data_IF_618955083255
#
_entry.id   IF_618955083255
#
_cell.length_a   1.000
_cell.length_b   1.000
_cell.length_c   1.000
_cell.angle_alpha   90.00
_cell.angle_beta   90.00
_cell.angle_gamma   90.00
#
_symmetry.space_group_name_H-M   'P 1'
#
loop_
_entity.id
_entity.type
_entity.pdbx_description
1 polymer ?
#
# COMPACT_ATOMS: atom_id res chain seq x y z
N UNK A 1 -24.51 -16.18 20.17
CA UNK A 1 -23.74 -15.37 20.37
C UNK A 1 -23.97 -14.21 18.58
N UNK A 2 -24.31 -12.95 18.90
CA UNK A 2 -24.14 -12.71 17.64
C UNK A 2 -23.00 -11.55 17.17
N UNK A 3 -22.40 -11.85 15.96
CA UNK A 3 -21.31 -11.57 16.15
C UNK A 3 -21.27 -9.98 15.75
N UNK A 4 -20.32 -9.18 16.40
CA UNK A 4 -20.56 -7.84 16.61
C UNK A 4 -20.21 -6.76 15.67
N UNK A 5 -21.08 -6.46 14.95
CA UNK A 5 -20.63 -6.20 13.65
C UNK A 5 -19.80 -4.47 13.95
N UNK A 6 -18.58 -4.36 13.54
CA UNK A 6 -17.97 -2.92 13.81
C UNK A 6 -18.29 -2.45 12.94
N UNK A 7 -19.16 -0.96 13.80
CA UNK A 7 -19.24 0.15 12.76
C UNK A 7 -17.78 0.29 12.38
N UNK A 8 -17.80 0.79 10.13
CA UNK A 8 -17.28 1.62 10.22
C UNK A 8 -17.36 2.39 10.11
N UNK A 9 -16.47 3.51 11.89
CA UNK A 9 -16.70 4.50 11.87
C UNK A 9 -16.19 5.76 11.00
N UNK A 10 -17.04 6.09 10.02
CA UNK A 10 -16.47 7.46 8.86
C UNK A 10 -15.55 8.37 10.08
N UNK A 11 -14.83 8.38 11.30
CA UNK A 11 -14.42 9.38 12.18
C UNK A 11 -13.04 9.25 12.34
N UNK A 12 -12.06 8.67 11.50
CA UNK A 12 -11.23 9.14 11.37
C UNK A 12 -10.56 10.35 10.26
N UNK A 13 -11.04 11.33 10.99
CA UNK A 13 -10.90 12.89 10.40
C UNK A 13 -10.01 13.39 11.39
N UNK A 14 -8.87 12.98 10.59
CA UNK A 14 -7.37 13.56 11.11
C UNK A 14 -7.24 14.67 10.23
N UNK A 15 -7.78 15.01 9.09
CA UNK A 15 -7.28 16.11 8.16
C UNK A 15 -8.81 16.65 8.11
N UNK A 16 -9.11 17.35 8.19
CA UNK A 16 -10.08 18.93 7.97
C UNK A 16 -9.60 18.98 6.43
N UNK A 17 -10.06 17.99 5.62
CA UNK A 17 -9.98 18.56 3.97
C UNK A 17 -10.46 19.67 3.75
N UNK A 18 -9.08 20.05 2.78
CA UNK A 18 -9.56 21.45 2.22
C UNK A 18 -10.41 20.86 0.83
N UNK A 19 -11.90 20.50 0.95
CA UNK A 19 -12.61 20.18 -0.30
C UNK A 19 -12.21 19.82 -1.49
N UNK A 20 -11.18 20.75 -1.88
CA UNK A 20 -10.81 20.68 -3.46
C UNK A 20 -10.43 19.67 -4.11
N UNK A 21 -9.35 19.43 -2.89
CA UNK A 21 -8.06 18.26 -3.02
C UNK A 21 -8.67 16.91 -3.34
N UNK A 22 -8.46 16.39 -4.84
CA UNK A 22 -9.23 15.24 -5.09
C UNK A 22 -7.78 14.16 -4.47
N UNK A 23 -8.46 13.19 -4.03
CA UNK A 23 -7.24 12.32 -3.42
C UNK A 23 -7.58 10.82 -4.07
N UNK A 24 -6.66 10.43 -4.47
CA UNK A 24 -6.07 8.95 -5.15
C UNK A 24 -5.77 7.75 -3.60
N UNK A 25 -6.63 7.13 -3.48
CA UNK A 25 -5.92 6.12 -2.81
C UNK A 25 -6.27 4.63 -3.67
N UNK A 26 -5.22 3.85 -3.24
CA UNK A 26 -5.16 2.26 -3.71
C UNK A 26 -4.59 0.99 -2.15
N UNK A 27 -4.89 0.09 -2.55
CA UNK A 27 -4.74 -1.06 -1.85
C UNK A 27 -3.75 -2.45 -2.08
N UNK A 28 -3.24 -2.69 -1.44
CA UNK A 28 -2.90 -4.23 -1.77
C UNK A 28 -2.36 -5.20 -0.55
N UNK A 29 -3.71 -6.28 -1.00
CA UNK A 29 -4.27 -7.34 0.35
C UNK A 29 -2.92 -8.75 -0.29
N UNK A 30 -2.66 -8.94 0.78
CA UNK A 30 -1.92 -10.31 0.69
C UNK A 30 -2.60 -11.42 1.50
N UNK A 31 -2.52 -12.25 0.57
CA UNK A 31 -3.31 -13.41 0.59
C UNK A 31 -2.32 -14.77 0.95
N UNK A 32 -1.53 -15.62 1.74
CA UNK A 32 -1.19 -16.55 1.48
C UNK A 32 0.20 -16.54 2.52
N UNK A 33 1.48 -16.49 2.04
CA UNK A 33 2.69 -16.84 3.11
C UNK A 33 2.60 -15.43 3.26
N UNK A 34 2.64 -14.25 3.50
CA UNK A 34 2.40 -12.90 4.16
C UNK A 34 1.35 -12.94 3.66
N UNK A 35 0.29 -12.27 4.95
CA UNK A 35 -0.94 -12.11 5.33
C UNK A 35 -0.66 -10.68 6.12
N UNK A 36 -1.69 -9.84 5.09
CA UNK A 36 -1.47 -8.46 5.56
C UNK A 36 -1.99 -7.44 4.60
N UNK A 37 -1.43 -6.17 4.81
CA UNK A 37 -2.08 -5.36 4.02
C UNK A 37 -1.40 -3.98 3.81
N UNK A 38 -1.46 -3.09 2.78
CA UNK A 38 -0.80 -1.79 2.66
C UNK A 38 -2.18 -0.76 1.69
N UNK A 39 -1.96 0.11 2.06
CA UNK A 39 -2.73 1.11 1.52
C UNK A 39 -2.20 2.61 1.24
N UNK A 40 -1.76 3.05 -0.23
CA UNK A 40 -1.12 3.91 -1.07
C UNK A 40 -2.57 5.35 -1.05
N UNK A 41 -1.58 6.85 -0.63
CA UNK A 41 -2.39 7.74 -0.88
C UNK A 41 -1.87 8.88 -1.04
N UNK A 42 -2.22 9.83 -1.76
CA UNK A 42 -2.01 10.94 -2.86
C UNK A 42 -2.52 11.98 -2.93
N UNK A 43 -2.24 13.55 -2.92
CA UNK A 43 -3.61 14.32 -3.48
C UNK A 43 -2.93 14.28 -4.96
N UNK A 44 -3.74 14.50 -5.57
CA UNK A 44 -3.66 14.50 -7.44
C UNK A 44 -2.38 15.70 -6.92
N UNK A 45 -1.56 15.10 -7.88
CA UNK A 45 -0.38 16.37 -8.53
C UNK A 45 0.58 16.83 -7.23
N UNK A 46 0.65 15.93 -6.73
CA UNK A 46 1.41 16.09 -5.37
C UNK A 46 2.81 15.80 -5.32
N UNK A 47 3.02 14.50 -6.39
CA UNK A 47 3.92 14.14 -6.32
C UNK A 47 4.56 13.23 -4.97
N UNK A 48 3.63 13.40 -3.86
CA UNK A 48 3.81 12.14 -2.67
C UNK A 48 3.04 11.60 -2.02
N UNK A 49 3.49 10.05 -1.96
CA UNK A 49 2.84 9.35 -0.93
C UNK A 49 2.84 8.73 -0.22
N UNK A 50 1.67 8.73 0.44
CA UNK A 50 1.57 8.40 2.02
C UNK A 50 1.17 6.51 1.83
N UNK A 51 2.37 5.72 2.43
CA UNK A 51 2.26 4.70 2.72
C UNK A 51 1.74 3.98 4.32
N UNK A 52 0.88 3.18 4.44
CA UNK A 52 0.73 2.16 5.81
C UNK A 52 0.31 1.01 5.36
N UNK A 53 0.61 0.10 6.68
CA UNK A 53 0.19 -1.20 6.31
C UNK A 53 0.69 -1.80 7.68
N UNK A 54 0.48 -3.43 7.73
CA UNK A 54 1.12 -4.13 8.68
C UNK A 54 0.88 -5.80 8.21
N UNK A 55 1.56 -6.75 8.76
CA UNK A 55 1.86 -7.87 8.12
C UNK A 55 1.51 -8.77 9.57
N UNK A 56 0.52 -10.18 9.42
CA UNK A 56 0.24 -10.24 10.45
C UNK A 56 1.45 -11.38 10.55
N UNK A 57 1.87 -12.02 9.40
CA UNK A 57 2.61 -13.54 9.57
C UNK A 57 3.17 -13.29 8.33
N UNK A 58 4.75 -14.33 8.15
CA UNK A 58 5.16 -14.39 6.88
C UNK A 58 6.49 -14.52 6.42
N UNK A 59 7.22 -14.47 7.52
CA UNK A 59 8.69 -15.47 6.95
C UNK A 59 9.52 -14.95 8.46
N UNK A 60 11.09 -15.25 8.35
CA UNK A 60 12.36 -15.22 9.17
C UNK A 60 12.63 -13.53 9.01
N UNK A 61 13.04 -13.45 10.44
CA UNK A 61 12.97 -12.06 11.28
C UNK A 61 14.21 -11.00 10.00
N UNK A 62 14.89 -11.60 9.14
CA UNK A 62 16.12 -10.37 9.17
C UNK A 62 16.20 -9.83 7.38
N UNK A 63 14.57 -9.94 6.76
CA UNK A 63 14.81 -9.39 5.66
C UNK A 63 13.74 -9.68 4.89
N UNK A 64 13.01 -8.25 5.05
CA UNK A 64 11.65 -7.57 4.44
C UNK A 64 11.76 -6.44 3.68
N UNK A 65 11.84 -7.05 1.99
CA UNK A 65 12.05 -5.66 1.39
C UNK A 65 10.62 -5.47 0.83
N UNK A 66 9.93 -4.24 0.28
CA UNK A 66 8.92 -4.10 -0.33
C UNK A 66 9.12 -3.34 -1.43
N UNK A 67 8.83 -3.80 -2.78
CA UNK A 67 8.74 -3.00 -4.22
C UNK A 67 7.40 -2.87 -4.79
N UNK A 68 7.34 -1.59 -5.29
CA UNK A 68 6.48 -1.20 -6.41
C UNK A 68 6.98 -1.48 -7.67
N UNK A 69 5.52 -2.65 -8.51
CA UNK A 69 6.26 -3.06 -9.80
C UNK A 69 5.33 -2.57 -10.53
N UNK A 70 5.58 -2.12 -11.80
CA UNK A 70 5.02 -1.86 -12.98
C UNK A 70 5.31 -2.98 -14.36
N UNK A 71 4.10 -3.53 -14.84
CA UNK A 71 4.30 -4.72 -16.10
C UNK A 71 6.29 -5.55 -15.49
N UNK A 72 6.17 -5.94 -14.68
CA UNK A 72 7.11 -6.72 -13.79
C UNK A 72 8.72 -5.84 -13.27
N UNK A 73 8.68 -4.74 -13.82
CA UNK A 73 9.61 -3.81 -13.30
C UNK A 73 9.40 -2.86 -12.07
N UNK A 74 10.43 -2.88 -11.17
CA UNK A 74 10.40 -2.09 -10.29
C UNK A 74 10.26 -0.85 -10.16
N UNK A 75 8.91 -0.44 -10.37
CA UNK A 75 8.91 1.37 -10.11
C UNK A 75 9.74 2.11 -8.92
N UNK A 76 9.49 1.63 -7.87
CA UNK A 76 9.89 2.29 -6.33
C UNK A 76 10.39 0.99 -5.33
N UNK A 77 11.43 0.97 -4.91
CA UNK A 77 11.91 0.44 -3.59
C UNK A 77 11.76 1.24 -2.33
N UNK A 78 10.23 0.65 -1.49
CA UNK A 78 10.23 1.18 -0.25
C UNK A 78 10.87 0.36 0.59
N UNK A 79 11.59 -0.43 0.87
CA UNK A 79 12.61 -1.21 1.78
C UNK A 79 12.84 -0.15 2.90
N UNK A 80 13.52 0.79 2.34
CA UNK A 80 14.34 1.72 3.06
C UNK A 80 13.26 2.55 4.11
N UNK A 81 12.37 3.20 3.09
CA UNK A 81 11.35 4.34 3.64
C UNK A 81 10.67 3.66 4.62
N UNK A 82 9.86 2.56 4.69
CA UNK A 82 8.69 1.88 5.68
C UNK A 82 9.42 1.79 6.72
N UNK A 83 10.75 1.53 7.33
CA UNK A 83 11.62 1.39 8.70
C UNK A 83 10.55 -0.03 9.13
N UNK A 84 10.62 -1.31 8.48
CA UNK A 84 9.53 -2.66 8.73
C UNK A 84 10.46 -3.09 9.89
N UNK A 85 10.02 -3.49 11.01
CA UNK A 85 10.47 -3.97 12.08
C UNK A 85 9.57 -5.01 12.07
N UNK A 86 10.03 -6.53 12.28
CA UNK A 86 9.43 -7.72 12.55
C UNK A 86 9.68 -8.74 13.60
N UNK A 87 8.48 -8.78 14.34
CA UNK A 87 8.18 -9.24 15.71
C UNK A 87 8.96 -10.95 15.91
N UNK A 88 9.34 -11.43 16.90
CA UNK A 88 10.04 -12.48 17.28
C UNK A 88 8.76 -13.83 16.75
N UNK A 89 7.51 -13.31 16.33
CA UNK A 89 6.24 -14.36 15.31
C UNK A 89 6.10 -13.79 14.31
N UNK A 90 7.03 -13.27 13.51
CA UNK A 90 6.54 -13.03 12.17
C UNK A 90 5.91 -12.35 11.60
N UNK A 91 5.60 -11.23 12.32
CA UNK A 91 4.42 -10.38 12.23
C UNK A 91 4.70 -8.59 12.35
N UNK A 92 4.57 -7.63 11.47
CA UNK A 92 5.23 -6.65 11.73
C UNK A 92 4.13 -5.67 12.65
N UNK A 93 4.36 -4.47 13.91
CA UNK A 93 3.64 -3.27 13.77
C UNK A 93 3.42 -2.87 12.64
N UNK A 94 2.03 -1.90 13.10
CA UNK A 94 1.63 -0.67 11.96
C UNK A 94 2.70 -0.04 11.82
N UNK A 95 3.04 -0.15 10.36
CA UNK A 95 4.02 0.49 9.86
C UNK A 95 3.46 1.99 8.73
N UNK A 96 4.19 3.31 8.58
CA UNK A 96 3.84 4.40 7.95
C UNK A 96 5.17 4.99 7.06
N UNK A 97 5.04 5.39 6.18
CA UNK A 97 6.03 6.29 5.28
C UNK A 97 5.67 7.21 5.05
N UNK A 98 6.08 8.54 4.45
CA UNK A 98 5.84 9.59 3.07
C UNK A 98 6.82 9.51 2.27
N UNK A 99 6.73 9.23 1.26
CA UNK A 99 7.49 8.89 -0.16
C UNK A 99 7.38 9.68 -1.42
N UNK A 100 8.29 10.49 -1.45
CA UNK A 100 7.97 10.88 -3.08
C UNK A 100 7.96 9.99 -4.12
N UNK A 101 6.53 9.99 -4.34
CA UNK A 101 6.46 8.92 -5.56
C UNK A 101 4.77 9.62 -5.91
N UNK A 102 5.16 9.16 -7.70
CA UNK A 102 3.56 9.36 -8.39
C UNK A 102 2.82 8.91 -8.08
N UNK A 103 1.67 8.79 -7.33
CA UNK A 103 1.08 7.43 -7.05
C UNK A 103 -0.59 7.28 -8.05
N UNK A 104 -0.31 8.72 -9.02
CA UNK A 104 -1.35 8.86 -10.05
C UNK A 104 -1.03 8.33 -11.38
N UNK A 105 0.40 8.85 -11.27
CA UNK A 105 1.02 8.18 -12.78
C UNK A 105 1.61 6.83 -12.79
N UNK A 106 1.59 6.19 -11.39
CA UNK A 106 2.18 5.00 -10.84
C UNK A 106 0.75 3.98 -11.48
N UNK A 107 -0.34 4.31 -11.01
CA UNK A 107 -1.72 3.49 -11.11
C UNK A 107 -1.94 3.44 -12.67
N UNK A 108 -1.41 4.70 -13.63
CA UNK A 108 -1.79 4.91 -15.22
C UNK A 108 -3.21 5.79 -15.12
N UNK A 109 -3.58 6.12 -14.19
CA UNK A 109 -4.57 6.54 -14.32
C UNK A 109 -4.90 8.17 -15.06
N UNK A 110 -5.56 8.13 -16.35
CA UNK A 110 -5.43 8.61 -17.50
C UNK A 110 -5.53 10.21 -17.00
N UNK A 111 -5.69 11.40 -17.63
CA UNK A 111 -6.65 12.39 -17.56
C UNK A 111 -8.00 12.21 -17.95
N UNK A 112 -9.16 12.69 -16.86
CA UNK A 112 -10.13 12.29 -16.78
C UNK A 112 -11.49 12.09 -16.07
N UNK A 113 -12.59 12.47 -16.33
CA UNK A 113 -13.15 11.49 -14.90
C UNK A 113 -13.86 10.08 -14.95
N UNK A 114 -13.60 9.60 -15.81
CA UNK A 114 -13.44 7.92 -15.56
C UNK A 114 -12.12 7.51 -15.67
N UNK A 115 -11.30 7.31 -14.66
CA UNK A 115 -10.17 6.62 -14.60
C UNK A 115 -10.59 5.30 -14.57
N UNK A 116 -9.79 4.40 -15.20
CA UNK A 116 -9.62 3.31 -14.92
C UNK A 116 -8.18 3.13 -14.82
N UNK A 117 -7.49 2.28 -13.92
CA UNK A 117 -6.61 2.15 -13.62
C UNK A 117 -5.34 0.81 -14.86
N UNK A 118 -4.64 1.19 -15.04
CA UNK A 118 -3.91 0.78 -15.61
C UNK A 118 -3.87 -0.82 -15.17
N UNK A 119 -3.70 -2.15 -16.26
CA UNK A 119 -3.53 -3.14 -15.39
C UNK A 119 -1.68 -3.02 -15.09
N UNK A 120 -1.30 -4.25 -14.31
CA UNK A 120 0.40 -4.45 -13.85
C UNK A 120 0.93 -4.33 -12.85
N UNK A 121 0.29 -3.35 -11.92
CA UNK A 121 0.73 -2.77 -10.88
C UNK A 121 0.96 -3.70 -9.95
N UNK A 122 1.97 -3.62 -9.04
CA UNK A 122 2.26 -4.94 -7.52
C UNK A 122 2.54 -4.78 -7.19
N UNK A 123 2.19 -4.74 -5.47
CA UNK A 123 3.49 -4.75 -4.15
C UNK A 123 4.14 -5.74 -4.06
N UNK A 124 4.93 -6.36 -4.44
CA UNK A 124 5.97 -7.58 -4.11
C UNK A 124 6.91 -7.11 -2.31
N UNK A 125 6.59 -8.43 -1.71
CA UNK A 125 7.39 -8.73 -0.93
C UNK A 125 8.14 -9.71 -1.25
N UNK A 126 9.60 -9.15 -0.68
CA UNK A 126 10.50 -9.97 -0.86
C UNK A 126 11.74 -10.20 0.46
N UNK A 127 12.51 -11.56 -0.08
CA UNK A 127 13.39 -11.58 1.34
C UNK A 127 14.44 -12.46 0.23
N UNK A 128 15.74 -11.82 0.81
CA UNK A 128 17.01 -12.39 0.29
C UNK A 128 16.87 -12.38 -1.34
N UNK A 129 16.57 -11.19 -1.81
CA UNK A 129 16.41 -10.90 -3.71
C UNK A 129 15.33 -11.69 -3.90
N UNK A 130 14.47 -12.44 -2.96
CA UNK A 130 13.29 -13.36 -4.09
C UNK A 130 11.84 -12.77 -3.38
N UNK A 131 10.83 -12.55 -4.44
CA UNK A 131 9.81 -12.33 -4.67
C UNK A 131 8.96 -13.09 -3.08
N UNK A 132 8.68 -12.94 -2.46
CA UNK A 132 7.54 -14.04 -1.21
C UNK A 132 6.54 -14.36 -1.62
N UNK A 133 5.85 -13.02 -2.19
CA UNK A 133 4.86 -12.82 -2.05
C UNK A 133 4.61 -11.47 -3.33
N UNK A 134 3.28 -11.71 -4.10
CA UNK A 134 2.67 -10.33 -4.88
C UNK A 134 1.49 -10.20 -4.73
N UNK A 135 0.59 -9.12 -4.68
CA UNK A 135 -0.48 -8.63 -4.17
C UNK A 135 -0.67 -7.39 -5.26
N UNK A 136 -2.16 -7.02 -6.28
CA UNK A 136 -2.81 -6.38 -6.86
C UNK A 136 -2.53 -5.22 -6.07
N UNK A 137 -2.07 -4.20 -6.46
CA UNK A 137 -2.27 -2.86 -6.17
C UNK A 137 -3.62 -1.95 -7.33
N UNK A 138 -4.55 -1.79 -6.32
CA UNK A 138 -5.83 -1.45 -6.71
C UNK A 138 -6.28 -0.79 -6.11
N UNK A 139 -6.79 0.54 -7.14
CA UNK A 139 -7.16 2.08 -7.26
C UNK A 139 -8.88 1.57 -6.35
N UNK A 140 -8.92 2.45 -5.12
CA UNK A 140 -10.20 2.52 -4.52
C UNK A 140 -10.94 3.49 -5.21
N UNK A 141 -12.59 2.92 -5.35
CA UNK A 141 -13.68 3.98 -5.44
C UNK A 141 -12.93 5.25 -5.00
N UNK A 142 -13.36 6.74 -5.80
CA UNK A 142 -13.46 7.94 -5.01
C UNK A 142 -14.71 8.07 -4.68
#
# INVERSE_FOLDING_TARGET
STAGIIPQSNDITFLKRDTAAKTISASATFTGNVIGGMTFESTEGSGIMYVYGSFAQGFPQDCFGVLLKKDGKTAIDLTTSLNITVTSLGATPPFWATVPFDLEAYLGLGSGKNKRQTAGQTADITSNDQTVSSAPVTSLPV
#
